data_IF_395100033293
#
_entry.id   IF_395100033293
#
_cell.length_a   1.000
_cell.length_b   1.000
_cell.length_c   1.000
_cell.angle_alpha   90.00
_cell.angle_beta   90.00
_cell.angle_gamma   90.00
#
_symmetry.space_group_name_H-M   'P 1'
#
loop_
_entity.id
_entity.type
_entity.pdbx_description
1 polymer ?
#
# COMPACT_ATOMS: atom_id res chain seq x y z
N UNK A 1 2.93 4.26 10.11
CA UNK A 1 2.54 2.41 10.33
C UNK A 1 3.02 2.46 12.10
N UNK A 2 2.39 1.74 12.40
CA UNK A 2 3.19 1.08 13.67
C UNK A 2 4.31 -0.17 13.39
N UNK A 3 5.18 -0.13 13.91
CA UNK A 3 6.20 -1.06 14.38
C UNK A 3 6.28 -2.26 13.32
N UNK A 4 5.47 -3.30 14.04
CA UNK A 4 5.11 -4.89 13.58
C UNK A 4 4.49 -4.82 11.78
N UNK A 5 3.98 -3.62 11.19
CA UNK A 5 3.38 -3.78 10.09
C UNK A 5 4.78 -3.49 9.12
N UNK A 6 5.50 -2.60 9.80
CA UNK A 6 6.69 -2.01 9.01
C UNK A 6 7.37 -3.36 9.21
N UNK A 7 8.22 -4.44 10.07
CA UNK A 7 8.57 -5.08 10.23
C UNK A 7 8.61 -5.87 9.13
N UNK A 8 6.83 -6.25 8.75
CA UNK A 8 6.28 -7.53 7.63
C UNK A 8 6.86 -6.95 6.61
N UNK A 9 6.17 -5.64 6.08
CA UNK A 9 6.72 -5.04 5.04
C UNK A 9 8.49 -5.38 4.83
N UNK A 10 8.95 -5.04 5.37
CA UNK A 10 10.42 -5.11 5.04
C UNK A 10 10.86 -6.86 5.01
N UNK A 11 10.28 -7.63 5.84
CA UNK A 11 10.74 -8.72 5.52
C UNK A 11 10.25 -9.35 4.46
N UNK A 12 9.06 -8.62 4.04
CA UNK A 12 8.61 -9.25 2.37
C UNK A 12 9.43 -8.91 1.27
N UNK A 13 9.76 -7.22 1.57
CA UNK A 13 10.56 -6.95 0.22
C UNK A 13 11.93 -6.50 0.12
N UNK A 14 12.40 -7.14 1.47
CA UNK A 14 13.72 -6.54 1.57
C UNK A 14 14.91 -7.71 2.19
N UNK A 15 13.77 -8.84 2.65
CA UNK A 15 14.17 -10.05 3.47
C UNK A 15 14.90 -10.19 4.41
N UNK A 16 15.27 -8.94 5.43
CA UNK A 16 15.79 -8.61 6.77
C UNK A 16 14.40 -9.34 7.83
N UNK A 17 14.91 -9.54 8.90
CA UNK A 17 14.23 -9.87 9.81
C UNK A 17 13.59 -8.46 10.53
N UNK A 18 12.49 -8.88 11.34
CA UNK A 18 11.64 -8.27 12.35
C UNK A 18 12.69 -7.05 12.96
N UNK A 19 14.32 -7.86 13.84
CA UNK A 19 15.05 -7.16 14.81
C UNK A 19 15.74 -6.04 13.75
N UNK A 20 16.54 -6.92 12.52
CA UNK A 20 17.04 -5.95 12.05
C UNK A 20 16.51 -4.53 11.50
N UNK A 21 14.87 -4.79 11.28
CA UNK A 21 14.04 -3.86 10.94
C UNK A 21 14.09 -2.30 11.79
N UNK A 22 13.50 -3.46 13.41
CA UNK A 22 13.81 -2.72 14.41
C UNK A 22 14.72 -1.73 14.46
N UNK A 23 16.09 -2.32 14.62
CA UNK A 23 17.69 -1.42 14.55
C UNK A 23 17.43 -0.70 13.64
N UNK A 24 17.33 -0.84 12.63
CA UNK A 24 17.39 0.20 11.44
C UNK A 24 16.65 1.47 11.69
N UNK A 25 15.24 1.20 12.09
CA UNK A 25 14.57 2.36 11.97
C UNK A 25 14.58 3.26 13.38
N UNK A 26 14.93 2.46 14.66
CA UNK A 26 16.24 2.75 15.43
C UNK A 26 17.15 3.78 15.25
N UNK A 27 18.03 3.48 14.27
CA UNK A 27 19.29 4.13 13.62
C UNK A 27 18.73 5.96 12.80
N UNK A 28 17.76 5.10 12.00
CA UNK A 28 16.76 6.77 11.79
C UNK A 28 16.22 7.07 12.21
N UNK A 29 15.89 7.04 13.53
CA UNK A 29 14.84 8.09 14.93
C UNK A 29 16.02 8.85 15.19
N UNK A 30 17.60 8.45 15.97
CA UNK A 30 18.62 8.81 16.54
C UNK A 30 18.70 9.87 15.21
N UNK A 31 18.75 9.65 14.18
CA UNK A 31 19.72 11.00 13.48
C UNK A 31 18.43 11.75 12.67
N UNK A 32 17.33 11.33 13.73
CA UNK A 32 16.29 12.62 13.66
C UNK A 32 15.20 12.52 12.32
N UNK A 33 15.58 11.34 11.03
CA UNK A 33 14.82 10.86 10.37
C UNK A 33 13.12 10.25 10.22
N UNK A 34 12.83 10.11 10.75
CA UNK A 34 11.68 9.27 11.86
C UNK A 34 11.28 9.97 12.98
N UNK A 35 9.97 9.35 13.50
CA UNK A 35 9.63 9.46 14.58
C UNK A 35 9.48 8.09 15.47
N UNK A 36 9.33 8.04 16.61
CA UNK A 36 9.50 7.11 17.43
C UNK A 36 9.35 5.87 17.13
N UNK A 37 10.44 4.87 17.15
CA UNK A 37 9.73 3.67 16.12
C UNK A 37 9.12 2.75 17.50
N UNK A 38 8.90 2.78 18.20
CA UNK A 38 8.27 1.58 19.32
C UNK A 38 6.98 2.06 19.76
N UNK A 39 6.42 2.15 18.62
CA UNK A 39 4.80 2.16 18.62
C UNK A 39 3.36 1.11 17.87
N UNK A 40 2.33 0.69 18.48
CA UNK A 40 1.40 0.22 18.00
C UNK A 40 0.70 1.02 17.33
N UNK A 41 0.58 2.18 17.46
CA UNK A 41 -0.40 3.49 16.92
C UNK A 41 0.04 2.94 15.62
N UNK A 42 -1.38 3.61 14.19
CA UNK A 42 -1.44 3.11 13.30
C UNK A 42 -2.47 4.59 12.50
N UNK A 43 -2.23 5.51 13.56
CA UNK A 43 -3.12 7.16 13.55
C UNK A 43 -1.89 7.92 13.89
N UNK A 44 -1.92 9.07 13.89
CA UNK A 44 -1.74 10.71 14.10
C UNK A 44 -2.49 10.82 14.72
N UNK A 45 -2.06 11.97 15.64
CA UNK A 45 -2.44 12.88 16.89
C UNK A 45 -3.25 13.90 15.60
N UNK A 46 -4.40 14.49 16.14
CA UNK A 46 -4.32 15.85 15.86
C UNK A 46 -3.57 17.05 15.66
N UNK A 47 -2.71 17.21 16.92
CA UNK A 47 -1.65 18.10 17.18
C UNK A 47 -0.66 17.56 15.81
N UNK A 48 -0.32 16.34 15.43
CA UNK A 48 1.05 16.35 14.61
C UNK A 48 0.45 16.81 13.04
N UNK A 49 -1.42 16.15 12.79
CA UNK A 49 -1.91 16.66 11.77
C UNK A 49 -1.93 18.30 11.62
N UNK A 50 -2.07 19.27 12.51
CA UNK A 50 -1.95 20.31 12.36
C UNK A 50 -0.70 21.21 11.69
N UNK A 51 0.28 20.33 12.08
CA UNK A 51 1.57 20.46 11.89
C UNK A 51 2.52 19.43 10.67
N UNK A 52 1.60 18.82 10.10
CA UNK A 52 1.63 18.10 9.06
C UNK A 52 2.67 18.92 7.99
N UNK A 53 1.81 19.57 7.34
CA UNK A 53 3.32 20.96 6.17
C UNK A 53 4.24 20.78 6.47
N UNK A 54 4.75 21.01 7.78
CA UNK A 54 6.26 21.06 8.26
C UNK A 54 6.80 19.72 7.69
N UNK A 55 6.18 18.43 8.29
CA UNK A 55 6.83 17.49 7.36
C UNK A 55 6.66 17.34 6.07
N UNK A 56 5.87 17.59 5.29
CA UNK A 56 6.23 17.64 4.13
C UNK A 56 7.12 18.70 3.19
N UNK A 57 7.07 20.22 4.00
CA UNK A 57 8.09 20.68 3.08
C UNK A 57 9.56 20.44 3.55
N UNK A 58 9.88 20.01 5.05
CA UNK A 58 11.14 19.30 5.24
C UNK A 58 11.11 18.31 4.02
N UNK A 59 10.56 17.70 3.66
CA UNK A 59 10.67 16.59 2.21
C UNK A 59 10.61 17.19 1.29
N UNK A 60 10.45 18.39 0.83
CA UNK A 60 10.79 18.90 -0.63
C UNK A 60 12.24 18.68 -0.93
N UNK A 61 13.38 18.47 -0.04
CA UNK A 61 14.69 18.44 -0.51
C UNK A 61 15.17 16.52 -0.80
N UNK A 62 14.26 15.94 -0.37
CA UNK A 62 14.25 14.89 -0.62
C UNK A 62 13.90 14.52 -2.17
N UNK A 63 14.92 13.84 -2.91
CA UNK A 63 14.68 13.73 -4.38
C UNK A 63 13.94 12.61 -4.80
N UNK A 64 13.54 11.98 -3.89
CA UNK A 64 11.83 10.78 -4.43
C UNK A 64 11.11 11.05 -3.91
N UNK A 65 10.94 12.33 -3.08
CA UNK A 65 9.73 13.13 -2.61
C UNK A 65 9.00 14.01 -3.29
N UNK A 66 9.75 14.95 -4.08
CA UNK A 66 9.69 15.90 -4.83
C UNK A 66 8.68 15.92 -5.58
N UNK A 67 8.32 14.84 -6.63
CA UNK A 67 7.24 14.48 -7.42
C UNK A 67 6.07 14.46 -7.16
N UNK A 68 6.16 13.83 -5.75
CA UNK A 68 4.72 13.58 -5.26
C UNK A 68 3.85 14.60 -4.59
N UNK A 69 4.92 15.29 -4.01
CA UNK A 69 4.76 16.93 -2.99
C UNK A 69 4.02 17.66 -4.01
N UNK A 70 4.56 17.89 -5.53
CA UNK A 70 3.78 18.69 -6.19
C UNK A 70 1.79 17.94 -6.30
N UNK A 71 2.09 16.83 -6.49
CA UNK A 71 0.47 16.55 -6.36
C UNK A 71 0.17 16.94 -4.91
N UNK A 72 0.69 16.31 -3.99
CA UNK A 72 0.17 16.62 -2.73
C UNK A 72 -0.43 17.88 -2.15
N UNK A 73 0.54 18.94 -2.83
CA UNK A 73 -0.09 20.55 -2.60
C UNK A 73 -1.10 20.62 -3.86
N UNK A 74 -1.05 20.56 -4.82
CA UNK A 74 -2.29 20.58 -6.06
C UNK A 74 -3.50 20.25 -5.32
N UNK A 75 -3.20 18.87 -4.85
CA UNK A 75 -4.82 18.11 -4.26
C UNK A 75 -5.00 18.59 -2.75
N UNK A 76 -4.22 19.86 -1.94
CA UNK A 76 -4.75 20.49 -0.70
C UNK A 76 -5.22 19.86 0.17
N UNK A 77 -5.41 18.05 0.19
CA UNK A 77 -6.07 17.28 1.25
C UNK A 77 -5.15 17.19 2.67
N UNK A 78 -4.11 17.88 2.39
CA UNK A 78 -3.45 17.57 3.72
C UNK A 78 -3.51 18.65 4.93
N UNK A 79 -4.68 19.36 3.99
CA UNK A 79 -5.19 20.60 5.07
C UNK A 79 -6.09 19.95 5.93
N UNK A 80 -6.94 19.27 5.58
CA UNK A 80 -8.02 18.25 5.63
C UNK A 80 -7.55 17.06 6.30
N UNK A 81 -6.72 17.09 7.02
CA UNK A 81 -5.50 15.26 7.26
C UNK A 81 -6.13 15.42 8.61
N UNK A 82 -7.02 16.10 9.51
CA UNK A 82 -7.10 15.69 10.73
C UNK A 82 -8.56 15.55 10.73
N UNK A 83 -9.72 15.66 9.33
CA UNK A 83 -10.87 14.91 9.69
C UNK A 83 -10.83 13.47 8.77
N UNK A 84 -9.81 12.80 8.92
CA UNK A 84 -9.65 11.57 7.98
C UNK A 84 -9.35 10.80 8.58
N UNK A 85 -9.50 9.14 8.66
CA UNK A 85 -9.15 7.95 9.52
C UNK A 85 -7.76 7.71 10.02
N UNK A 86 -6.86 8.71 9.19
CA UNK A 86 -5.80 8.35 9.83
C UNK A 86 -5.13 9.20 10.95
N UNK A 87 -6.34 10.19 11.23
CA UNK A 87 -6.30 10.36 12.60
C UNK A 87 -7.15 10.59 13.48
N UNK A 88 -6.51 10.27 15.00
CA UNK A 88 -7.34 9.79 15.97
C UNK A 88 -6.83 9.83 17.40
N UNK A 89 -7.21 10.53 17.92
CA UNK A 89 -6.06 10.88 19.46
C UNK A 89 -6.76 9.57 20.37
N UNK A 90 -7.74 9.13 20.18
CA UNK A 90 -7.95 8.09 21.30
C UNK A 90 -7.40 6.82 21.11
N UNK A 91 -6.81 6.50 19.84
CA UNK A 91 -6.33 5.22 19.43
C UNK A 91 -4.73 5.52 19.75
N UNK A 92 -4.01 6.43 20.79
CA UNK A 92 -2.83 6.85 20.68
C UNK A 92 -2.96 6.65 21.88
N UNK A 93 -2.07 5.46 22.89
CA UNK A 93 -1.26 5.68 24.35
C UNK A 93 0.00 6.39 24.52
N UNK A 94 1.06 6.31 23.98
CA UNK A 94 1.94 6.84 24.26
C UNK A 94 3.04 7.72 22.80
N UNK A 95 2.55 6.67 21.78
CA UNK A 95 3.30 7.35 20.42
C UNK A 95 2.24 7.27 19.28
N UNK A 96 2.43 7.99 18.13
CA UNK A 96 1.66 8.05 17.42
C UNK A 96 2.93 7.21 16.12
N UNK A 97 1.79 7.11 15.02
CA UNK A 97 2.50 6.08 13.87
C UNK A 97 3.77 6.63 13.17
N UNK A 98 4.53 5.97 13.11
CA UNK A 98 5.86 6.27 12.44
C UNK A 98 5.74 6.58 10.98
N UNK A 99 6.24 8.28 10.71
CA UNK A 99 6.69 9.15 10.12
C UNK A 99 7.77 9.60 9.72
N UNK A 100 7.77 9.64 8.34
CA UNK A 100 9.13 11.19 8.30
C UNK A 100 9.00 12.39 8.85
N UNK A 101 10.05 12.83 9.65
CA UNK A 101 9.95 14.25 10.03
C UNK A 101 10.07 15.36 9.07
N UNK A 102 10.85 14.92 7.90
CA UNK A 102 11.33 16.14 6.79
C UNK A 102 12.64 16.96 7.61
N UNK A 103 13.12 16.65 8.91
CA UNK A 103 14.47 16.65 9.34
C UNK A 103 15.58 15.49 8.85
N UNK A 104 17.15 15.83 9.02
CA UNK A 104 17.80 14.69 9.49
C UNK A 104 18.40 14.14 7.97
N UNK A 105 17.81 14.88 6.97
CA UNK A 105 17.77 14.65 5.62
C UNK A 105 19.59 14.09 5.10
N UNK A 106 20.28 14.66 5.69
CA UNK A 106 21.90 14.86 5.39
C UNK A 106 22.39 13.80 5.92
N UNK A 107 22.35 12.93 6.91
CA UNK A 107 22.43 12.26 7.50
C UNK A 107 21.96 10.78 6.72
N UNK A 108 21.15 10.98 5.62
CA UNK A 108 20.93 9.55 4.52
C UNK A 108 21.95 9.06 3.94
N UNK A 109 23.02 9.95 3.60
CA UNK A 109 24.43 9.85 3.00
C UNK A 109 25.00 8.50 3.84
N UNK A 110 24.67 8.63 5.11
CA UNK A 110 25.64 8.06 6.00
C UNK A 110 25.14 6.99 6.58
N UNK A 111 24.06 6.35 5.89
CA UNK A 111 23.17 5.29 6.66
C UNK A 111 23.37 4.03 5.45
N UNK A 112 23.65 2.45 5.96
CA UNK A 112 23.80 1.73 4.63
C UNK A 112 22.42 1.61 3.78
N UNK A 113 22.51 0.95 2.72
CA UNK A 113 21.68 0.57 1.77
C UNK A 113 20.09 0.52 2.26
N UNK A 114 20.08 -0.64 2.79
CA UNK A 114 19.57 -1.13 3.16
C UNK A 114 18.56 -0.57 4.21
N UNK A 115 19.08 0.30 4.57
CA UNK A 115 18.43 1.41 5.41
C UNK A 115 18.10 2.71 5.11
N UNK A 116 18.10 3.13 4.28
CA UNK A 116 17.67 4.01 3.01
C UNK A 116 16.57 3.55 1.98
N UNK A 117 16.42 1.84 2.03
CA UNK A 117 15.12 1.77 1.29
C UNK A 117 13.91 1.52 2.52
N UNK A 118 14.21 1.45 4.07
CA UNK A 118 13.39 1.36 4.75
C UNK A 118 13.17 2.85 4.84
N UNK A 119 14.00 3.68 4.78
CA UNK A 119 13.72 5.23 4.76
C UNK A 119 12.59 5.76 3.67
N UNK A 120 12.68 5.00 2.60
CA UNK A 120 11.91 5.36 1.67
C UNK A 120 10.48 4.46 1.53
N UNK A 121 10.35 3.10 2.24
CA UNK A 121 9.39 2.81 2.12
C UNK A 121 8.52 3.03 3.35
N UNK A 122 9.05 3.76 4.37
CA UNK A 122 8.54 5.03 5.35
C UNK A 122 7.73 6.15 4.88
N UNK A 123 8.68 6.71 3.90
CA UNK A 123 8.44 8.29 3.17
C UNK A 123 7.16 7.88 2.22
N UNK A 124 7.05 6.82 1.19
CA UNK A 124 5.70 6.25 0.49
C UNK A 124 4.36 6.23 1.14
N UNK A 125 4.90 5.04 2.31
CA UNK A 125 3.61 4.97 3.01
C UNK A 125 3.38 6.52 3.59
N UNK A 126 3.83 7.29 3.93
CA UNK A 126 3.42 8.63 4.13
C UNK A 126 2.90 9.63 3.30
N UNK A 127 3.71 9.36 2.29
CA UNK A 127 2.90 10.28 1.21
C UNK A 127 1.39 9.80 0.07
N UNK A 128 1.55 8.12 0.60
CA UNK A 128 0.25 7.81 -0.06
C UNK A 128 -0.91 8.39 0.82
N UNK A 129 -0.92 8.71 2.24
CA UNK A 129 -2.11 9.00 2.54
C UNK A 129 -2.78 10.24 2.25
N UNK A 130 -1.65 11.31 1.62
CA UNK A 130 -2.51 12.42 1.12
C UNK A 130 -3.34 12.21 -0.84
N UNK A 131 -2.89 11.43 -1.26
CA UNK A 131 -3.61 10.61 -2.24
C UNK A 131 -5.07 9.94 -2.02
N UNK A 132 -5.66 10.50 -3.40
CA UNK A 132 -7.13 10.08 -3.88
C UNK A 132 -7.01 8.38 -3.73
N UNK A 133 -7.96 7.96 -3.46
CA UNK A 133 -8.50 6.07 -3.37
C UNK A 133 -8.27 5.78 -4.78
N UNK A 134 -7.47 4.50 -4.50
CA UNK A 134 -7.30 3.81 -6.17
C UNK A 134 -9.11 3.81 -6.87
N UNK A 135 -9.19 4.04 -7.64
CA UNK A 135 -10.17 3.51 -8.49
C UNK A 135 -10.25 2.37 -9.29
N UNK A 136 -11.03 1.06 -9.11
CA UNK A 136 -11.03 -0.26 -9.99
C UNK A 136 -12.29 -0.52 -10.40
N UNK A 137 -12.32 -0.49 -11.51
CA UNK A 137 -13.50 -0.58 -12.46
C UNK A 137 -13.35 -2.77 -12.42
N UNK A 138 -14.45 -3.25 -11.56
CA UNK A 138 -15.49 -3.98 -12.22
C UNK A 138 -15.92 -4.95 -13.40
N UNK A 139 -15.62 -5.67 -14.21
CA UNK A 139 -15.91 -6.40 -14.94
C UNK A 139 -16.24 -7.76 -15.02
N UNK A 140 -17.93 -8.27 -15.12
CA UNK A 140 -18.27 -9.45 -14.89
C UNK A 140 -18.77 -9.84 -16.27
N UNK A 141 -18.21 -11.02 -16.51
CA UNK A 141 -18.59 -11.48 -18.44
C UNK A 141 -19.36 -13.01 -18.03
N UNK A 142 -20.33 -13.03 -18.56
CA UNK A 142 -21.14 -14.61 -18.77
C UNK A 142 -20.85 -14.44 -20.07
N UNK A 143 -20.10 -16.03 -20.11
CA UNK A 143 -19.82 -17.09 -21.41
C UNK A 143 -20.69 -18.14 -21.31
N UNK A 144 -20.97 -18.10 -22.69
CA UNK A 144 -22.12 -19.38 -22.39
C UNK A 144 -21.96 -20.57 -24.06
N UNK A 145 -21.67 -21.77 -23.57
CA UNK A 145 -21.25 -22.83 -24.88
C UNK A 145 -22.19 -24.06 -24.41
N UNK A 146 -22.98 -23.38 -25.08
CA UNK A 146 -24.32 -24.71 -25.13
C UNK A 146 -25.19 -24.28 -24.25
N UNK A 147 -25.63 -25.23 -23.47
CA UNK A 147 -26.76 -24.70 -22.06
C UNK A 147 -25.57 -24.34 -20.90
N UNK A 148 -24.41 -24.31 -20.95
CA UNK A 148 -23.21 -24.28 -19.82
C UNK A 148 -22.93 -23.03 -19.87
N UNK A 149 -23.22 -22.61 -18.44
CA UNK A 149 -22.52 -20.61 -18.35
C UNK A 149 -21.21 -20.77 -17.82
N UNK A 150 -20.10 -19.87 -18.24
CA UNK A 150 -19.11 -19.55 -17.43
C UNK A 150 -18.80 -18.02 -16.74
N UNK A 151 -18.70 -18.22 -15.73
CA UNK A 151 -18.60 -16.92 -15.09
C UNK A 151 -16.84 -15.92 -14.96
N UNK A 152 -16.63 -14.78 -15.21
CA UNK A 152 -14.97 -14.57 -15.09
C UNK A 152 -15.56 -13.17 -14.65
N UNK A 153 -14.68 -12.90 -13.72
CA UNK A 153 -14.87 -11.62 -12.40
C UNK A 153 -13.40 -11.03 -13.31
N UNK A 154 -13.15 -9.72 -13.77
CA UNK A 154 -11.52 -9.32 -13.56
C UNK A 154 -12.25 -7.86 -12.96
N UNK A 155 -11.01 -7.70 -12.58
CA UNK A 155 -10.63 -5.71 -11.61
C UNK A 155 -9.63 -5.55 -12.38
N UNK A 156 -10.29 -4.49 -13.16
CA UNK A 156 -9.06 -3.31 -13.45
C UNK A 156 -8.86 -2.10 -13.02
N UNK A 157 -7.73 -1.96 -12.65
CA UNK A 157 -7.08 -0.01 -12.30
C UNK A 157 -7.22 0.41 -13.08
N UNK A 158 -8.49 1.52 -12.84
CA UNK A 158 -8.58 2.95 -13.59
C UNK A 158 -7.94 3.96 -13.28
N UNK A 159 -7.81 4.18 -12.04
CA UNK A 159 -6.96 5.16 -11.34
C UNK A 159 -5.83 4.56 -10.37
N UNK A 160 -5.17 4.98 -10.72
CA UNK A 160 -4.33 4.93 -9.88
C UNK A 160 -4.15 5.44 -8.03
N UNK A 161 -4.26 6.12 -8.18
CA UNK A 161 -4.65 7.38 -6.61
C UNK A 161 -3.29 7.07 -5.78
N UNK A 162 -3.47 6.52 -4.64
CA UNK A 162 -2.50 6.14 -4.00
C UNK A 162 -1.09 5.28 -4.29
N UNK A 163 -1.94 4.45 -5.06
CA UNK A 163 -0.85 2.90 -5.73
C UNK A 163 0.27 4.05 -6.68
N UNK A 164 0.15 5.22 -7.46
CA UNK A 164 1.17 6.07 -7.43
C UNK A 164 2.80 6.27 -6.54
N UNK A 165 1.87 6.29 -5.48
CA UNK A 165 3.46 6.71 -4.47
C UNK A 165 3.67 5.13 -4.33
N UNK A 166 2.61 4.37 -3.06
CA UNK A 166 2.80 3.11 -2.90
C UNK A 166 3.50 2.04 -3.41
N UNK A 167 3.05 1.94 -5.16
CA UNK A 167 3.56 1.31 -5.83
C UNK A 167 2.13 0.33 -6.13
N UNK A 168 1.45 -0.31 -6.88
CA UNK A 168 0.99 -1.54 -7.35
C UNK A 168 1.24 -2.85 -6.30
N UNK A 169 0.45 -3.33 -6.11
CA UNK A 169 0.80 -4.59 -5.27
C UNK A 169 1.30 -5.74 -6.50
N UNK A 170 2.22 -6.46 -6.78
CA UNK A 170 2.50 -7.24 -7.56
C UNK A 170 1.48 -8.29 -6.95
N UNK A 171 0.56 -8.37 -8.38
CA UNK A 171 -0.40 -9.87 -7.96
C UNK A 171 0.17 -10.96 -8.04
N UNK A 172 -0.04 -11.75 -7.34
CA UNK A 172 0.80 -13.77 -7.38
C UNK A 172 0.12 -13.87 -9.25
N UNK A 173 1.71 -13.88 -10.02
CA UNK A 173 1.06 -14.32 -11.01
C UNK A 173 1.03 -15.98 -11.00
N UNK A 174 0.01 -16.53 -10.46
CA UNK A 174 0.14 -17.96 -11.19
C UNK A 174 -0.24 -18.12 -12.25
N UNK A 175 1.00 -18.18 -13.14
CA UNK A 175 1.14 -18.95 -14.16
C UNK A 175 0.15 -20.40 -13.73
N UNK A 176 -1.00 -20.21 -14.94
CA UNK A 176 -1.49 -21.57 -14.91
C UNK A 176 -0.85 -22.68 -15.53
N UNK A 177 -0.01 -23.33 -14.35
CA UNK A 177 0.61 -24.81 -14.54
C UNK A 177 -0.31 -26.06 -14.12
N UNK A 178 -1.38 -26.45 -15.01
CA UNK A 178 -2.00 -27.91 -14.38
C UNK A 178 -1.36 -28.88 -13.94
N UNK A 179 -1.69 -29.48 -13.26
CA UNK A 179 -2.12 -30.60 -12.63
C UNK A 179 -3.06 -31.26 -11.89
N UNK A 180 -3.37 -32.28 -12.10
CA UNK A 180 -4.54 -32.84 -11.45
C UNK A 180 -4.16 -33.97 -10.32
N UNK A 181 -5.25 -33.42 -9.44
CA UNK A 181 -6.00 -34.22 -8.30
C UNK A 181 -5.17 -35.39 -6.92
N UNK A 182 -5.59 -35.16 -6.21
CA UNK A 182 -5.24 -36.35 -5.21
C UNK A 182 -4.85 -35.88 -3.71
N UNK A 183 -5.85 -36.17 -3.02
CA UNK A 183 -5.89 -36.25 -1.40
C UNK A 183 -6.13 -35.47 -0.40
N UNK A 184 -7.56 -35.91 0.42
CA UNK A 184 -7.43 -34.70 1.48
C UNK A 184 -6.90 -34.65 2.42
N UNK A 185 -7.11 -34.04 3.28
CA UNK A 185 -6.98 -33.65 4.66
C UNK A 185 -7.47 -32.87 5.60
N UNK A 186 -8.59 -33.12 6.20
CA UNK A 186 -8.89 -32.29 7.27
C UNK A 186 -8.48 -31.89 8.22
N UNK A 187 -8.21 -30.43 8.12
CA UNK A 187 -7.86 -30.13 10.16
C UNK A 187 -8.63 -28.49 10.58
N UNK A 188 -9.90 -28.74 11.27
CA UNK A 188 -10.52 -27.76 11.47
C UNK A 188 -9.56 -26.23 12.39
N UNK A 189 -10.46 -25.61 12.33
CA UNK A 189 -10.41 -24.33 13.21
C UNK A 189 -9.82 -23.08 13.06
N UNK A 190 -9.68 -21.77 13.23
CA UNK A 190 -11.12 -21.08 14.06
C UNK A 190 -11.50 -19.50 13.36
N UNK A 191 -12.83 -19.87 13.33
CA UNK A 191 -13.04 -18.32 12.90
C UNK A 191 -12.59 -16.80 13.11
N UNK A 192 -12.28 -16.03 12.22
CA UNK A 192 -12.58 -14.67 12.41
C UNK A 192 -12.55 -13.69 11.57
N UNK A 193 -14.18 -13.14 10.72
CA UNK A 193 -14.03 -12.25 9.68
C UNK A 193 -13.85 -12.86 8.58
N UNK A 194 -14.76 -13.02 8.09
CA UNK A 194 -15.52 -13.51 6.48
C UNK A 194 -14.91 -11.60 5.45
N UNK A 195 -14.22 -11.67 4.77
CA UNK A 195 -14.70 -11.09 3.57
C UNK A 195 -13.64 -12.14 2.29
N UNK A 196 -14.70 -13.24 1.40
CA UNK A 196 -14.60 -13.73 0.86
C UNK A 196 -13.23 -13.15 -0.25
N UNK A 197 -12.39 -13.82 0.17
CA UNK A 197 -10.84 -13.33 -1.38
C UNK A 197 -10.99 -13.86 -2.61
N UNK A 198 -12.26 -13.88 -3.23
CA UNK A 198 -11.96 -13.48 -4.86
C UNK A 198 -10.73 -13.76 -5.28
N UNK A 199 -10.31 -14.88 -5.78
CA UNK A 199 -8.98 -14.80 -6.64
C UNK A 199 -9.44 -13.55 -7.89
N UNK A 200 -8.95 -12.38 -7.25
CA UNK A 200 -8.99 -11.38 -8.31
C UNK A 200 -8.10 -11.58 -9.27
N UNK A 201 -7.85 -12.57 -10.64
CA UNK A 201 -6.97 -12.45 -11.55
C UNK A 201 -6.94 -10.47 -12.12
N UNK A 202 -5.86 -10.33 -12.00
CA UNK A 202 -5.21 -9.10 -12.50
C UNK A 202 -5.04 -9.14 -13.76
N UNK A 203 -6.41 -8.53 -14.27
CA UNK A 203 -6.31 -8.13 -16.29
C UNK A 203 -5.31 -7.35 -16.79
N UNK A 204 -4.73 -7.98 -17.73
CA UNK A 204 -3.87 -7.14 -18.86
C UNK A 204 -4.13 -6.13 -19.21
N UNK A 205 -3.52 -5.28 -19.35
CA UNK A 205 -4.72 -3.85 -20.20
C UNK A 205 -5.06 -4.22 -21.51
N UNK A 206 -4.48 -4.98 -22.31
CA UNK A 206 -4.61 -5.44 -23.95
C UNK A 206 -6.01 -6.22 -23.52
N UNK A 207 -5.77 -6.91 -22.23
CA UNK A 207 -7.21 -7.87 -22.48
C UNK A 207 -8.79 -7.14 -22.20
N UNK A 208 -8.37 -5.88 -21.60
CA UNK A 208 -9.42 -5.04 -21.31
C UNK A 208 -9.74 -4.28 -22.23
N UNK A 209 -9.11 -4.09 -22.85
CA UNK A 209 -8.91 -3.06 -24.39
C UNK A 209 -9.88 -4.17 -25.52
N UNK A 210 -9.76 -5.44 -25.53
CA UNK A 210 -10.22 -6.12 -26.22
C UNK A 210 -12.04 -6.51 -25.57
N UNK A 211 -11.88 -6.53 -24.43
CA UNK A 211 -13.19 -6.58 -23.78
C UNK A 211 -13.84 -5.34 -23.37
N UNK A 212 -13.37 -4.15 -24.10
CA UNK A 212 -14.15 -3.23 -24.39
C UNK A 212 -15.10 -2.82 -25.51
N UNK A 213 -14.21 -4.10 -26.63
CA UNK A 213 -14.57 -4.36 -27.94
C UNK A 213 -15.74 -4.90 -27.89
N UNK A 214 -16.05 -5.82 -26.79
CA UNK A 214 -17.29 -6.97 -27.15
C UNK A 214 -18.38 -6.09 -27.00
N UNK A 215 -19.59 -6.84 -27.84
CA UNK A 215 -21.11 -6.30 -27.72
C UNK A 215 -21.79 -7.38 -27.08
N UNK A 216 -22.62 -7.12 -26.18
CA UNK A 216 -23.76 -7.89 -25.43
C UNK A 216 -24.29 -8.65 -26.56
N UNK A 217 -24.69 -9.85 -26.95
CA UNK A 217 -25.07 -10.95 -27.65
C UNK A 217 -24.26 -11.15 -28.60
N UNK A 218 -23.21 -10.53 -29.02
CA UNK A 218 -22.42 -11.01 -30.34
C UNK A 218 -22.00 -12.58 -29.96
N UNK A 219 -21.88 -13.09 -30.96
CA UNK A 219 -21.41 -14.61 -31.17
C UNK A 219 -20.11 -14.45 -31.97
N UNK A 220 -18.81 -14.75 -30.57
CA UNK A 220 -17.82 -14.88 -31.01
C UNK A 220 -16.81 -16.09 -31.92
N UNK A 221 -16.72 -16.25 -32.51
CA UNK A 221 -16.31 -17.78 -33.07
C UNK A 221 -14.65 -17.79 -32.88
#
# INVERSE_FOLDING_TARGET
KPCAELQNDCSKRFKISPDETLRIVQELYEKKLVTYPRTDARVLSTAVAKEISRNLNGLSKYPMAAPYLKDIQAFGNYKELAKTRYVNDKQITDHYAIIPTGQGLNALSSVAPTAHRVYDLIVRRFLSIFYPPAVYQKVAIVSSIKEERFFSNFKVLAEEGYLKVAGVPKGRNTSAKGKPEGSMKEEEEKESGADGAEEEQGLDTALFEVIKSLKKGRRYR
#
